data_IF_114667586437
#
_entry.id   IF_114667586437
#
_cell.length_a   1.000
_cell.length_b   1.000
_cell.length_c   1.000
_cell.angle_alpha   90.00
_cell.angle_beta   90.00
_cell.angle_gamma   90.00
#
_symmetry.space_group_name_H-M   'P 1'
#
loop_
_entity.id
_entity.type
_entity.pdbx_description
1 polymer ?
#
# COMPACT_ATOMS: atom_id res chain seq x y z
N UNK A 1 36.47 -24.99 63.33
CA UNK A 1 35.44 -23.73 62.69
C UNK A 1 35.01 -22.73 61.72
N UNK A 2 34.27 -24.02 60.79
CA UNK A 2 34.14 -22.85 59.45
C UNK A 2 34.23 -21.61 59.39
N UNK A 3 35.41 -20.93 58.53
CA UNK A 3 35.07 -19.70 58.59
C UNK A 3 33.75 -19.01 57.88
N UNK A 4 33.15 -17.86 58.11
CA UNK A 4 32.39 -16.92 58.19
C UNK A 4 32.46 -16.50 56.34
N UNK A 5 30.94 -16.80 55.74
CA UNK A 5 31.15 -17.03 54.63
C UNK A 5 31.33 -15.42 53.91
N UNK A 6 32.52 -14.94 53.36
CA UNK A 6 32.65 -13.86 53.03
C UNK A 6 31.96 -12.88 51.98
N UNK A 7 30.91 -12.74 51.98
CA UNK A 7 30.26 -11.36 50.47
C UNK A 7 30.81 -10.30 49.94
N UNK A 8 30.97 -10.29 48.85
CA UNK A 8 31.39 -8.36 48.74
C UNK A 8 30.03 -7.84 47.57
N UNK A 9 29.77 -7.03 47.37
CA UNK A 9 29.31 -6.26 46.38
C UNK A 9 30.16 -6.03 45.32
N UNK A 10 30.14 -5.93 44.20
CA UNK A 10 30.58 -5.21 42.88
C UNK A 10 29.71 -4.40 42.10
N UNK A 11 30.26 -2.85 42.00
CA UNK A 11 29.40 -2.36 41.41
C UNK A 11 30.66 -1.96 39.50
N UNK A 12 29.78 -1.78 38.55
CA UNK A 12 30.42 -1.41 37.51
C UNK A 12 29.70 -0.25 36.51
N UNK A 13 30.16 0.44 36.59
CA UNK A 13 29.87 1.60 35.46
C UNK A 13 30.13 1.55 33.38
N UNK A 14 29.10 1.98 33.07
CA UNK A 14 29.31 1.64 31.67
C UNK A 14 29.97 2.97 31.33
N UNK A 15 30.08 3.08 29.73
CA UNK A 15 30.52 4.07 29.13
C UNK A 15 29.76 5.05 29.19
N UNK A 16 28.48 5.22 29.40
CA UNK A 16 27.52 6.29 28.80
C UNK A 16 27.62 7.09 30.53
N UNK A 17 29.03 6.64 31.46
CA UNK A 17 29.01 7.69 32.98
C UNK A 17 27.26 7.46 33.54
N UNK A 18 26.03 7.15 33.08
CA UNK A 18 24.81 7.21 34.03
C UNK A 18 23.96 5.79 34.03
N UNK A 19 24.56 4.36 33.69
CA UNK A 19 24.63 2.94 33.83
C UNK A 19 25.40 2.44 34.96
N UNK A 20 25.24 2.19 36.32
CA UNK A 20 25.81 1.46 36.58
C UNK A 20 25.02 -0.15 37.25
N UNK A 21 26.10 -1.51 36.95
CA UNK A 21 25.70 -2.86 37.24
C UNK A 21 25.95 -2.76 38.13
N UNK A 22 25.14 -3.57 39.40
CA UNK A 22 25.41 -4.31 40.34
C UNK A 22 25.44 -5.35 40.85
N UNK A 23 26.40 -6.20 41.22
CA UNK A 23 26.52 -7.81 41.35
C UNK A 23 27.27 -7.91 42.84
N UNK A 24 26.60 -9.47 43.23
CA UNK A 24 27.48 -9.88 44.59
C UNK A 24 28.31 -10.86 44.14
N UNK A 25 29.28 -11.00 44.95
CA UNK A 25 30.13 -12.33 45.11
C UNK A 25 30.35 -12.76 46.37
N UNK A 26 29.95 -14.32 46.30
CA UNK A 26 29.54 -15.25 47.35
C UNK A 26 30.32 -16.09 47.47
N UNK A 27 30.58 -16.89 48.83
CA UNK A 27 31.10 -18.05 48.57
C UNK A 27 30.16 -19.52 49.22
N UNK A 28 29.51 -20.33 48.49
CA UNK A 28 28.77 -21.33 49.30
C UNK A 28 29.23 -22.85 48.23
N UNK A 29 29.00 -23.90 49.31
CA UNK A 29 29.43 -25.33 48.45
C UNK A 29 31.00 -25.22 47.90
N UNK A 30 31.40 -24.81 48.59
CA UNK A 30 33.10 -24.88 48.52
C UNK A 30 33.47 -23.80 47.14
N UNK A 31 32.72 -23.11 46.38
CA UNK A 31 33.31 -22.53 45.50
C UNK A 31 32.51 -20.97 45.63
N UNK A 32 33.18 -20.26 44.83
CA UNK A 32 32.70 -18.58 44.42
C UNK A 32 31.54 -18.90 43.03
N UNK A 33 30.45 -17.63 43.84
CA UNK A 33 29.41 -17.28 42.95
C UNK A 33 29.59 -15.84 42.90
N UNK A 34 29.43 -15.22 41.18
CA UNK A 34 29.20 -14.42 41.18
C UNK A 34 27.06 -14.10 40.62
N UNK A 35 26.73 -13.29 41.55
CA UNK A 35 24.84 -13.16 41.33
C UNK A 35 24.61 -11.28 40.82
N UNK A 36 24.57 -11.59 39.25
CA UNK A 36 24.20 -10.29 38.83
C UNK A 36 22.85 -9.61 39.01
N UNK A 37 22.42 -8.67 39.63
CA UNK A 37 21.41 -7.81 40.62
C UNK A 37 20.69 -7.02 39.27
N UNK A 38 20.99 -6.43 38.64
CA UNK A 38 20.69 -5.61 37.47
C UNK A 38 21.52 -4.35 37.46
N UNK A 39 20.70 -2.97 36.90
CA UNK A 39 21.00 -1.54 36.64
C UNK A 39 20.43 -1.15 38.04
N UNK A 40 21.20 0.66 38.07
CA UNK A 40 20.44 1.47 38.54
C UNK A 40 19.11 1.88 37.91
N UNK A 41 18.96 1.74 36.46
CA UNK A 41 17.77 2.11 35.83
C UNK A 41 16.47 1.36 35.87
N UNK A 42 16.73 -0.26 36.41
CA UNK A 42 16.38 -1.09 37.08
C UNK A 42 15.84 -0.95 39.04
N UNK A 43 16.42 -0.12 39.58
CA UNK A 43 15.92 0.17 40.45
C UNK A 43 16.86 0.02 41.70
N UNK A 44 18.07 -0.54 41.29
CA UNK A 44 19.48 -0.76 42.14
C UNK A 44 20.20 0.11 42.46
N UNK A 45 20.58 -0.17 44.01
CA UNK A 45 21.30 0.90 44.43
C UNK A 45 22.28 -0.01 45.52
N UNK A 46 23.21 0.70 45.57
CA UNK A 46 24.14 0.16 46.92
C UNK A 46 23.10 -0.26 47.99
N UNK A 47 22.26 0.18 48.68
CA UNK A 47 21.54 -0.43 49.82
C UNK A 47 20.65 -1.31 49.47
N UNK A 48 19.70 -1.16 47.93
CA UNK A 48 19.17 -2.76 47.78
C UNK A 48 19.98 -3.62 47.63
N UNK A 49 21.18 -3.36 47.30
CA UNK A 49 22.30 -4.45 46.89
C UNK A 49 22.98 -5.43 48.36
N UNK A 50 23.09 -4.41 49.17
CA UNK A 50 23.53 -4.63 50.33
C UNK A 50 22.55 -5.42 51.24
N UNK A 51 21.00 -4.91 51.36
CA UNK A 51 20.40 -6.34 51.72
C UNK A 51 20.24 -7.20 51.16
N UNK A 52 20.01 -7.41 49.97
CA UNK A 52 20.16 -8.70 49.02
C UNK A 52 21.42 -9.76 49.60
N UNK A 53 22.43 -9.19 49.58
CA UNK A 53 23.94 -9.48 50.16
C UNK A 53 23.78 -10.20 51.44
N UNK A 54 22.69 -9.50 52.44
CA UNK A 54 22.59 -9.93 53.45
C UNK A 54 21.78 -11.47 53.71
N UNK A 55 20.68 -11.39 52.84
CA UNK A 55 19.27 -12.29 52.83
C UNK A 55 20.27 -13.88 52.12
N UNK A 56 21.27 -13.62 51.02
CA UNK A 56 21.98 -14.56 50.66
C UNK A 56 22.79 -15.26 51.71
N UNK A 57 23.54 -14.14 52.18
CA UNK A 57 24.27 -14.65 53.36
C UNK A 57 24.05 -15.66 54.66
N UNK A 58 22.30 -15.00 54.63
CA UNK A 58 21.53 -15.75 55.45
C UNK A 58 21.06 -17.22 55.33
N UNK A 59 20.86 -16.96 54.06
CA UNK A 59 20.89 -18.02 53.09
C UNK A 59 21.44 -19.56 53.64
N UNK A 60 22.69 -18.93 52.73
CA UNK A 60 23.89 -20.02 52.77
C UNK A 60 24.26 -20.10 54.21
N UNK A 61 24.32 -19.36 55.13
CA UNK A 61 24.48 -19.89 56.76
C UNK A 61 23.33 -21.00 57.05
N UNK A 62 21.94 -20.33 56.45
CA UNK A 62 20.40 -21.75 56.88
C UNK A 62 20.91 -23.15 56.27
N UNK A 63 21.65 -23.04 55.01
CA UNK A 63 21.82 -24.17 54.30
C UNK A 63 21.05 -24.63 53.51
N UNK A 64 20.22 -23.22 53.24
CA UNK A 64 18.89 -23.41 52.59
C UNK A 64 19.03 -22.78 50.70
N UNK A 65 20.03 -21.89 50.89
CA UNK A 65 20.71 -21.56 49.42
C UNK A 65 21.00 -22.17 48.29
N UNK A 66 19.84 -22.04 47.32
CA UNK A 66 19.97 -22.84 46.23
C UNK A 66 21.35 -21.85 44.83
N UNK A 67 22.35 -22.45 44.42
CA UNK A 67 23.28 -21.85 43.47
C UNK A 67 22.33 -21.43 42.27
N UNK A 68 22.21 -20.05 41.80
CA UNK A 68 21.38 -19.67 40.46
C UNK A 68 22.28 -20.62 39.50
N UNK A 69 21.26 -21.26 38.86
CA UNK A 69 21.69 -22.09 37.69
C UNK A 69 21.92 -21.28 35.98
N UNK A 70 22.30 -22.05 35.59
CA UNK A 70 22.42 -21.13 34.01
C UNK A 70 20.72 -20.69 33.25
N UNK A 71 19.89 -21.39 33.78
CA UNK A 71 19.05 -21.70 33.26
C UNK A 71 17.61 -20.27 34.28
N UNK A 72 18.45 -20.23 35.34
CA UNK A 72 17.67 -19.04 36.46
C UNK A 72 17.75 -17.89 36.21
N UNK A 73 18.54 -17.04 35.14
CA UNK A 73 18.94 -15.82 34.32
C UNK A 73 18.09 -15.63 33.81
N UNK A 74 16.96 -16.11 33.68
CA UNK A 74 15.67 -15.96 33.13
C UNK A 74 14.75 -14.77 34.05
N UNK A 75 15.29 -13.58 34.41
CA UNK A 75 15.00 -11.98 34.89
C UNK A 75 13.18 -12.21 34.57
N UNK A 76 12.48 -13.19 35.33
CA UNK A 76 10.78 -13.15 35.21
C UNK A 76 10.38 -13.15 33.53
N UNK A 77 10.60 -13.97 32.89
CA UNK A 77 9.83 -14.37 31.27
C UNK A 77 8.46 -14.55 31.92
N UNK A 78 7.52 -13.80 31.31
CA UNK A 78 5.74 -15.01 32.13
C UNK A 78 6.10 -16.12 31.10
N UNK A 79 5.46 -16.46 32.37
CA UNK A 79 4.69 -18.40 31.73
C UNK A 79 4.32 -18.29 30.28
N UNK A 80 5.48 -19.16 29.32
CA UNK A 80 4.47 -19.24 28.05
C UNK A 80 3.17 -19.57 27.89
N UNK A 81 3.34 -20.11 29.01
CA UNK A 81 1.53 -20.41 29.18
C UNK A 81 0.33 -19.72 29.44
N UNK A 82 0.98 -18.49 29.83
CA UNK A 82 0.25 -16.93 30.24
C UNK A 82 0.32 -16.24 29.02
N UNK A 83 1.31 -16.24 28.08
CA UNK A 83 0.94 -15.16 26.90
C UNK A 83 -0.15 -15.20 26.35
N UNK A 84 -1.20 -13.61 26.34
CA UNK A 84 -2.55 -14.12 25.70
C UNK A 84 -1.73 -13.48 24.04
N UNK A 85 -2.52 -13.86 23.05
CA UNK A 85 -2.58 -13.17 21.60
C UNK A 85 -2.67 -11.25 21.71
N UNK A 86 -3.46 -10.55 22.86
CA UNK A 86 -3.18 -9.18 22.81
C UNK A 86 -1.64 -9.16 23.36
N UNK A 87 -0.68 -9.84 24.25
CA UNK A 87 0.15 -9.29 24.40
C UNK A 87 1.25 -9.58 23.33
N UNK A 88 1.55 -10.37 22.65
CA UNK A 88 2.18 -11.21 21.63
C UNK A 88 1.73 -10.30 20.52
N UNK A 89 0.27 -9.37 20.50
CA UNK A 89 -0.12 -8.36 19.36
C UNK A 89 0.72 -6.93 19.64
N UNK A 90 0.60 -6.80 20.76
CA UNK A 90 1.05 -5.37 21.43
C UNK A 90 2.43 -5.36 21.07
N UNK A 91 3.42 -6.62 21.23
CA UNK A 91 4.67 -6.44 21.36
C UNK A 91 5.55 -6.69 19.90
N UNK A 92 4.56 -7.39 19.00
CA UNK A 92 4.86 -6.70 17.59
C UNK A 92 4.69 -5.96 17.26
N UNK A 93 3.48 -4.99 17.40
CA UNK A 93 2.70 -3.41 16.96
C UNK A 93 4.13 -2.92 17.94
N UNK A 94 4.63 -2.91 18.53
CA UNK A 94 5.69 -1.69 19.15
C UNK A 94 6.92 -2.04 18.75
N UNK A 95 7.35 -2.84 18.02
CA UNK A 95 8.68 -3.09 17.06
C UNK A 95 8.34 -2.53 15.73
N UNK A 96 7.30 -2.73 15.57
CA UNK A 96 7.12 -2.52 13.88
C UNK A 96 6.16 -0.89 13.62
N UNK A 97 5.62 -0.71 14.45
CA UNK A 97 4.63 0.79 14.27
C UNK A 97 5.87 1.68 13.91
N UNK A 98 7.14 2.13 14.59
CA UNK A 98 8.03 2.98 14.44
C UNK A 98 8.26 3.20 12.49
N UNK A 99 8.26 1.64 12.23
CA UNK A 99 8.64 1.80 10.46
C UNK A 99 8.00 2.35 9.52
N UNK A 100 6.59 2.02 10.13
CA UNK A 100 5.26 2.05 9.01
C UNK A 100 4.89 3.82 8.60
N UNK A 101 4.32 3.37 7.77
CA UNK A 101 3.80 4.69 6.79
C UNK A 101 2.69 5.03 8.14
N UNK A 102 1.91 6.04 8.15
CA UNK A 102 0.71 6.91 8.77
C UNK A 102 -0.63 6.20 8.36
N UNK A 103 -0.77 5.66 7.07
CA UNK A 103 -2.12 4.76 6.25
C UNK A 103 -1.86 3.20 6.36
N UNK A 104 -0.58 2.65 6.85
CA UNK A 104 -0.59 1.83 7.29
C UNK A 104 -0.24 1.19 8.11
N UNK A 105 -0.30 2.25 9.06
CA UNK A 105 -0.33 1.94 10.58
C UNK A 105 -2.15 1.94 11.36
N UNK A 106 -2.41 2.96 10.53
CA UNK A 106 -4.10 2.88 10.81
C UNK A 106 -4.83 1.63 9.87
N UNK A 107 -4.45 1.41 8.61
CA UNK A 107 -4.99 -0.01 8.08
C UNK A 107 -4.80 -1.14 9.78
N UNK A 108 -3.34 -1.60 9.76
CA UNK A 108 -3.22 -2.22 10.83
C UNK A 108 -3.99 -2.11 12.23
N UNK A 109 -4.08 -0.64 12.42
CA UNK A 109 -5.10 -0.76 13.71
C UNK A 109 -6.44 -1.36 13.62
N UNK A 110 -6.40 -0.81 12.02
CA UNK A 110 -8.29 -1.32 12.23
C UNK A 110 -7.77 -3.44 12.14
N UNK A 111 -7.04 -3.93 11.47
CA UNK A 111 -6.97 -4.92 11.81
C UNK A 111 -6.75 -5.78 12.95
N UNK A 112 -5.88 -5.36 13.61
CA UNK A 112 -5.77 -5.49 15.33
C UNK A 112 -7.70 -5.34 16.01
N UNK A 113 -7.85 -4.43 15.75
CA UNK A 113 -9.03 -4.19 16.66
C UNK A 113 -10.15 -4.83 15.95
N UNK A 114 -9.91 -5.66 15.00
CA UNK A 114 -11.21 -6.71 14.58
C UNK A 114 -10.24 -7.73 15.22
N UNK A 115 -8.86 -8.53 15.14
CA UNK A 115 -8.27 -9.57 15.72
C UNK A 115 -8.80 -9.75 17.27
N UNK A 116 -8.62 -8.64 18.03
CA UNK A 116 -8.67 -8.43 19.91
C UNK A 116 -10.02 -8.11 20.15
N UNK A 117 -10.67 -8.03 19.18
CA UNK A 117 -12.33 -8.47 19.63
C UNK A 117 -12.75 -9.49 19.73
N UNK A 118 -12.07 -10.38 19.60
CA UNK A 118 -12.40 -12.17 19.31
C UNK A 118 -11.04 -12.52 20.11
N UNK A 119 -10.34 -12.78 20.04
CA UNK A 119 -8.81 -13.32 20.36
C UNK A 119 -8.00 -12.43 21.33
N UNK A 120 -8.27 -11.09 21.81
CA UNK A 120 -7.37 -10.49 23.10
C UNK A 120 -7.20 -11.78 24.37
N UNK A 121 -7.96 -12.32 24.83
CA UNK A 121 -7.64 -13.49 25.99
C UNK A 121 -7.38 -14.64 25.96
N UNK A 122 -7.14 -15.20 24.40
CA UNK A 122 -7.00 -16.14 24.39
C UNK A 122 -5.52 -16.31 24.90
N UNK A 123 -4.57 -17.73 24.85
CA UNK A 123 -3.99 -17.89 25.04
C UNK A 123 -3.00 -18.14 23.71
N UNK A 124 -1.79 -17.37 23.55
CA UNK A 124 -1.35 -17.44 22.40
C UNK A 124 -0.95 -19.19 22.18
N UNK A 125 -0.12 -19.62 23.19
CA UNK A 125 0.15 -21.17 23.12
C UNK A 125 -1.24 -21.98 22.34
N UNK A 126 -2.36 -21.82 22.69
CA UNK A 126 -3.55 -22.59 22.50
C UNK A 126 -4.19 -22.07 20.81
N UNK A 127 -3.32 -21.46 20.46
CA UNK A 127 -3.50 -20.87 19.13
C UNK A 127 -3.04 -22.20 18.09
N UNK A 128 -4.19 -23.06 17.39
CA UNK A 128 -4.21 -23.70 16.57
C UNK A 128 -5.30 -23.33 15.31
N UNK A 129 -4.96 -24.69 14.10
CA UNK A 129 -5.86 -23.74 12.83
C UNK A 129 -7.57 -23.86 13.30
N UNK A 130 -7.91 -24.52 14.52
CA UNK A 130 -9.48 -24.86 14.49
C UNK A 130 -9.52 -23.22 15.13
N UNK A 131 -9.18 -22.50 15.87
CA UNK A 131 -9.44 -21.25 16.31
C UNK A 131 -8.84 -19.96 15.22
N UNK A 132 -8.46 -19.99 14.60
CA UNK A 132 -7.53 -19.79 13.40
C UNK A 132 -9.24 -19.48 12.48
N UNK A 133 -9.99 -20.98 12.10
CA UNK A 133 -11.36 -20.76 11.54
C UNK A 133 -12.04 -20.20 12.02
N UNK A 134 -12.41 -20.31 13.39
CA UNK A 134 -12.96 -19.81 14.50
C UNK A 134 -13.15 -18.13 14.06
N UNK A 135 -12.00 -17.64 14.47
CA UNK A 135 -11.56 -16.50 14.19
C UNK A 135 -12.18 -15.88 12.70
N UNK A 136 -12.16 -16.28 11.45
CA UNK A 136 -12.40 -16.48 10.61
C UNK A 136 -13.95 -16.46 10.31
N UNK A 137 -14.49 -17.16 10.82
CA UNK A 137 -16.30 -17.32 10.90
C UNK A 137 -16.75 -16.08 11.63
N UNK A 138 -15.83 -16.05 12.45
CA UNK A 138 -16.56 -14.74 13.46
C UNK A 138 -16.63 -13.33 12.94
N UNK A 139 -15.36 -13.13 12.02
CA UNK A 139 -15.12 -12.04 11.17
C UNK A 139 -16.21 -11.89 10.07
N UNK A 140 -16.60 -12.99 9.67
CA UNK A 140 -17.79 -12.91 8.13
C UNK A 140 -19.00 -12.51 8.87
N UNK A 141 -19.41 -13.22 10.20
CA UNK A 141 -20.82 -13.10 10.75
C UNK A 141 -20.85 -11.83 11.20
N UNK A 142 -19.30 -10.74 11.50
CA UNK A 142 -19.04 -9.28 11.84
C UNK A 142 -19.65 -8.63 10.46
N UNK A 143 -19.71 -9.23 9.47
CA UNK A 143 -20.03 -8.55 7.82
C UNK A 143 -19.02 -8.08 7.17
N UNK A 144 -17.66 -8.50 7.03
CA UNK A 144 -16.04 -8.32 7.06
C UNK A 144 -16.68 -9.24 5.34
N UNK A 145 -15.92 -8.27 4.08
CA UNK A 145 -15.98 -8.58 3.08
C UNK A 145 -14.70 -10.20 3.32
N UNK A 146 -14.82 -10.90 2.22
CA UNK A 146 -13.70 -12.10 2.40
C UNK A 146 -11.93 -11.26 1.76
N UNK A 147 -11.85 -10.20 1.58
CA UNK A 147 -10.84 -9.92 1.37
C UNK A 147 -10.67 -8.86 3.12
N UNK A 148 -11.25 -8.50 3.48
CA UNK A 148 -11.01 -7.56 5.08
C UNK A 148 -10.67 -9.05 5.79
N UNK A 149 -11.63 -10.12 5.57
CA UNK A 149 -11.02 -11.22 6.22
C UNK A 149 -9.62 -11.73 6.65
N UNK A 150 -9.18 -11.98 4.84
CA UNK A 150 -7.66 -11.94 4.41
C UNK A 150 -6.66 -11.33 5.03
N UNK A 151 -7.36 -9.92 4.98
CA UNK A 151 -6.07 -8.82 5.52
C UNK A 151 -5.97 -9.16 7.13
N UNK A 152 -7.13 -8.96 7.51
CA UNK A 152 -6.58 -9.54 9.17
C UNK A 152 -6.27 -10.92 9.63
N UNK A 153 -6.26 -12.06 8.78
CA UNK A 153 -5.75 -13.12 8.82
C UNK A 153 -4.35 -12.96 8.19
N UNK A 154 -4.17 -12.28 7.52
CA UNK A 154 -2.62 -12.16 7.22
C UNK A 154 -1.66 -11.20 8.09
N UNK A 155 -2.59 -10.13 9.19
CA UNK A 155 -2.00 -9.78 10.12
C UNK A 155 -1.39 -10.74 11.08
N UNK A 156 -2.70 -11.77 11.55
CA UNK A 156 -2.48 -12.70 12.63
C UNK A 156 -1.30 -13.40 11.91
N UNK A 157 -1.30 -13.78 10.98
CA UNK A 157 -0.14 -14.72 10.27
C UNK A 157 1.46 -13.65 10.56
N UNK A 158 1.40 -12.68 10.52
CA UNK A 158 2.78 -12.11 11.17
C UNK A 158 2.60 -12.24 12.63
N UNK A 159 2.12 -11.73 13.20
CA UNK A 159 2.06 -12.29 14.43
C UNK A 159 2.44 -13.27 14.80
N UNK A 160 2.13 -14.39 15.11
CA UNK A 160 2.18 -15.48 15.13
C UNK A 160 3.42 -15.92 14.28
N UNK A 161 4.09 -16.10 13.58
CA UNK A 161 5.74 -15.75 13.11
C UNK A 161 6.93 -15.33 14.08
N UNK A 162 6.45 -14.18 14.58
CA UNK A 162 7.19 -13.48 15.63
C UNK A 162 6.98 -14.56 16.83
N UNK A 163 5.90 -14.95 17.31
CA UNK A 163 5.55 -15.93 18.32
C UNK A 163 6.27 -17.20 18.08
N UNK A 164 6.13 -17.65 16.87
CA UNK A 164 7.27 -19.30 16.31
C UNK A 164 8.79 -18.89 16.51
N UNK A 165 8.92 -17.50 16.06
CA UNK A 165 10.77 -17.55 16.31
C UNK A 165 11.06 -17.39 17.82
N UNK A 166 10.32 -16.73 19.00
CA UNK A 166 10.52 -16.54 20.36
C UNK A 166 9.82 -18.13 20.71
N UNK A 167 9.66 -19.02 20.00
CA UNK A 167 9.29 -20.26 20.83
C UNK A 167 7.40 -20.25 21.52
N UNK A 168 7.18 -19.22 21.34
CA UNK A 168 5.70 -19.35 21.94
C UNK A 168 5.04 -20.57 21.58
N UNK A 169 4.83 -20.71 19.68
CA UNK A 169 4.37 -21.49 19.27
C UNK A 169 5.07 -22.91 18.64
N UNK A 170 5.02 -23.94 18.38
CA UNK A 170 5.82 -24.83 17.35
C UNK A 170 5.81 -24.64 16.14
N UNK A 171 4.63 -24.16 15.66
CA UNK A 171 4.26 -23.47 13.96
C UNK A 171 3.07 -22.79 14.29
N UNK A 172 3.45 -21.93 12.88
CA UNK A 172 2.36 -21.44 12.61
C UNK A 172 0.71 -21.78 12.08
N UNK A 173 -0.02 -21.75 12.69
CA UNK A 173 -1.53 -22.23 12.57
C UNK A 173 -2.59 -21.11 11.33
N UNK A 174 -1.74 -19.89 10.90
CA UNK A 174 -2.89 -18.93 10.24
C UNK A 174 -2.01 -18.83 9.18
N UNK A 175 -0.94 -19.98 9.06
CA UNK A 175 -0.05 -19.18 7.79
C UNK A 175 -0.98 -20.76 6.37
N UNK A 176 -0.52 -20.33 5.51
CA UNK A 176 -1.44 -21.39 4.12
C UNK A 176 -2.11 -20.63 3.53
N UNK A 177 -2.84 -21.48 2.69
CA UNK A 177 -3.92 -21.30 1.53
C UNK A 177 -5.42 -21.34 2.14
N UNK A 178 -5.59 -22.66 3.00
CA UNK A 178 -6.62 -23.20 3.42
C UNK A 178 -7.94 -22.52 4.10
N UNK A 179 -6.81 -21.27 4.73
CA UNK A 179 -7.56 -21.04 5.45
C UNK A 179 -8.09 -19.47 4.87
N UNK A 180 -7.80 -19.61 4.13
CA UNK A 180 -7.94 -17.91 2.91
C UNK A 180 -9.30 -18.30 2.47
N UNK A 181 -10.26 -16.84 2.09
CA UNK A 181 -10.99 -16.99 1.97
C UNK A 181 -10.88 -16.68 0.44
N UNK A 182 -11.30 -17.52 -0.27
CA UNK A 182 -11.63 -17.18 -2.33
C UNK A 182 -12.47 -15.79 -2.29
N UNK A 183 -11.04 -14.81 -2.79
CA UNK A 183 -11.71 -13.57 -2.87
C UNK A 183 -12.06 -13.54 -4.63
N UNK A 184 -13.14 -13.39 -5.28
CA UNK A 184 -13.44 -12.97 -6.87
C UNK A 184 -12.78 -11.96 -7.33
N UNK A 185 -11.65 -11.93 -8.45
CA UNK A 185 -11.05 -10.73 -8.70
C UNK A 185 -12.29 -9.65 -9.20
N UNK A 186 -12.11 -8.76 -9.04
CA UNK A 186 -13.41 -7.28 -8.87
C UNK A 186 -13.32 -7.36 -10.45
N UNK A 187 -14.28 -7.13 -11.06
CA UNK A 187 -14.35 -6.45 -12.64
C UNK A 187 -13.62 -5.38 -12.55
N UNK A 188 -12.82 -5.10 -13.09
CA UNK A 188 -12.11 -3.40 -13.46
C UNK A 188 -12.34 -3.47 -14.67
N UNK A 189 -13.32 -2.07 -14.25
CA UNK A 189 -13.84 -1.49 -16.00
C UNK A 189 -12.89 -0.31 -15.80
N UNK A 190 -13.00 0.23 -17.59
CA UNK A 190 -12.83 1.65 -17.54
C UNK A 190 -13.98 2.17 -18.21
N UNK A 191 -14.09 3.33 -18.74
CA UNK A 191 -14.81 3.99 -19.40
C UNK A 191 -14.66 4.33 -21.00
N UNK A 192 -16.19 4.52 -22.02
CA UNK A 192 -15.64 4.10 -23.24
C UNK A 192 -15.13 5.91 -23.50
N UNK A 193 -14.72 6.17 -24.67
CA UNK A 193 -14.21 7.78 -24.98
C UNK A 193 -15.66 8.45 -24.88
N UNK A 194 -16.81 8.43 -25.37
CA UNK A 194 -18.17 9.07 -25.18
C UNK A 194 -18.86 9.35 -23.50
N UNK A 195 -18.21 7.90 -22.74
CA UNK A 195 -18.80 8.09 -21.61
C UNK A 195 -18.10 9.23 -20.86
N UNK A 196 -16.79 9.50 -21.70
CA UNK A 196 -15.78 10.50 -21.02
C UNK A 196 -16.21 11.76 -21.19
N UNK A 197 -16.97 11.95 -22.33
CA UNK A 197 -17.29 13.87 -22.92
C UNK A 197 -18.63 13.20 -22.08
N UNK A 198 -19.41 12.66 -21.95
CA UNK A 198 -20.62 12.92 -21.09
C UNK A 198 -20.70 13.53 -19.57
N UNK A 199 -19.60 12.29 -18.89
CA UNK A 199 -19.52 12.14 -17.69
C UNK A 199 -18.43 14.12 -17.63
N UNK A 200 -17.90 14.77 -18.82
CA UNK A 200 -17.01 15.74 -18.31
C UNK A 200 -18.60 16.75 -18.61
N UNK A 201 -19.24 16.95 -19.53
CA UNK A 201 -20.70 18.08 -19.86
C UNK A 201 -21.21 17.77 -18.88
N UNK A 202 -22.00 16.70 -17.80
CA UNK A 202 -22.26 16.75 -16.78
C UNK A 202 -22.04 17.70 -16.16
N UNK A 203 -20.68 17.51 -15.80
CA UNK A 203 -19.86 17.76 -14.62
C UNK A 203 -19.81 19.47 -14.08
N UNK A 204 -19.27 20.06 -15.85
CA UNK A 204 -19.51 21.39 -16.33
C UNK A 204 -20.82 22.09 -16.08
N UNK A 205 -22.31 21.70 -16.34
CA UNK A 205 -23.25 21.87 -16.38
C UNK A 205 -23.89 21.67 -14.64
N UNK A 206 -23.64 20.92 -13.87
CA UNK A 206 -23.78 20.97 -12.30
C UNK A 206 -22.71 22.05 -11.80
N UNK A 207 -21.43 22.11 -12.11
CA UNK A 207 -20.78 23.44 -11.72
C UNK A 207 -21.12 24.85 -12.06
N UNK A 208 -21.52 24.88 -13.15
CA UNK A 208 -22.65 26.18 -13.66
C UNK A 208 -24.02 26.08 -13.21
N UNK A 209 -24.64 25.27 -12.51
CA UNK A 209 -26.23 25.23 -11.65
C UNK A 209 -25.89 25.95 -10.12
N UNK A 210 -24.61 25.75 -9.81
CA UNK A 210 -23.87 25.84 -8.31
C UNK A 210 -24.07 27.06 -8.24
N UNK A 211 -24.21 27.81 -6.79
CA UNK A 211 -23.63 28.92 -6.84
C UNK A 211 -22.25 29.51 -6.70
N UNK A 212 -21.81 30.53 -7.22
CA UNK A 212 -20.29 30.58 -7.34
C UNK A 212 -19.28 29.90 -6.00
N UNK A 213 -19.41 29.86 -4.66
CA UNK A 213 -18.92 29.47 -3.35
C UNK A 213 -18.75 27.96 -3.54
N UNK A 214 -20.01 27.55 -4.28
CA UNK A 214 -19.79 26.32 -4.38
C UNK A 214 -19.26 25.63 -5.32
N UNK A 215 -18.63 26.37 -6.33
CA UNK A 215 -17.63 25.63 -7.45
C UNK A 215 -16.55 26.07 -6.88
N UNK A 216 -15.89 24.88 -7.32
CA UNK A 216 -14.17 24.12 -7.18
C UNK A 216 -13.83 23.91 -8.57
N UNK A 217 -14.24 23.42 -9.67
CA UNK A 217 -13.59 23.41 -10.77
C UNK A 217 -14.26 21.38 -11.37
N UNK A 218 -15.09 21.27 -10.70
CA UNK A 218 -15.60 19.71 -11.41
C UNK A 218 -15.47 19.17 -12.66
N UNK A 219 -15.53 20.06 -13.84
CA UNK A 219 -15.24 19.27 -14.64
C UNK A 219 -13.26 19.10 -14.97
N UNK A 220 -12.83 20.14 -14.92
CA UNK A 220 -11.13 20.17 -14.92
C UNK A 220 -10.99 18.96 -14.36
N UNK A 221 -11.20 19.27 -12.71
CA UNK A 221 -10.65 17.98 -11.94
C UNK A 221 -10.89 16.61 -12.79
N UNK A 222 -12.37 16.42 -13.32
CA UNK A 222 -12.76 15.27 -13.93
C UNK A 222 -12.20 14.83 -14.97
N UNK A 223 -11.75 15.63 -16.03
CA UNK A 223 -11.10 15.75 -17.25
C UNK A 223 -9.19 15.47 -16.79
N UNK A 224 -8.91 15.96 -15.61
CA UNK A 224 -7.43 15.73 -15.27
C UNK A 224 -7.41 14.34 -14.98
N UNK A 225 -8.20 13.60 -13.70
CA UNK A 225 -8.05 12.48 -13.58
C UNK A 225 -8.32 11.47 -14.99
N UNK A 226 -9.20 11.94 -15.45
CA UNK A 226 -9.75 11.00 -16.62
C UNK A 226 -8.31 10.87 -17.96
N UNK A 227 -8.18 11.88 -18.03
CA UNK A 227 -6.72 12.30 -19.04
C UNK A 227 -5.86 12.34 -18.78
N UNK A 228 -4.73 12.62 -17.61
CA UNK A 228 -3.73 12.25 -17.25
C UNK A 228 -3.71 11.77 -16.03
N UNK A 229 -4.58 10.53 -15.26
CA UNK A 229 -4.27 9.61 -14.69
C UNK A 229 -3.74 9.84 -13.49
N UNK A 230 -3.86 10.91 -12.69
CA UNK A 230 -3.18 10.99 -11.28
C UNK A 230 -3.87 10.27 -10.12
N UNK A 231 -3.15 9.86 -9.24
CA UNK A 231 -4.06 9.41 -8.04
C UNK A 231 -4.43 10.97 -7.23
N UNK A 232 -5.83 10.18 -7.10
CA UNK A 232 -6.78 11.71 -5.86
C UNK A 232 -6.32 12.56 -5.29
N UNK A 233 -4.91 11.58 -4.63
CA UNK A 233 -4.43 12.17 -3.42
C UNK A 233 -3.64 13.53 -3.92
N UNK A 234 -2.41 13.03 -5.26
CA UNK A 234 -1.87 13.67 -5.99
C UNK A 234 -2.74 14.99 -6.61
N UNK A 235 -3.43 14.90 -6.72
CA UNK A 235 -4.47 15.86 -7.40
C UNK A 235 -5.18 16.85 -6.48
N UNK A 236 -5.64 16.51 -5.66
CA UNK A 236 -6.06 17.14 -4.20
C UNK A 236 -4.96 18.09 -3.47
N UNK A 237 -3.78 17.16 -3.50
CA UNK A 237 -2.71 18.64 -2.80
C UNK A 237 -1.82 18.96 -3.71
N UNK A 238 -2.42 18.89 -5.34
CA UNK A 238 -1.47 19.55 -6.13
C UNK A 238 -1.40 21.07 -5.81
N UNK A 239 -0.52 21.87 -6.30
CA UNK A 239 -0.48 23.57 -6.24
C UNK A 239 -0.40 24.25 -7.14
N UNK A 240 -1.13 25.14 -7.71
CA UNK A 240 -0.98 26.05 -9.37
C UNK A 240 -0.08 26.08 -9.89
N UNK A 241 0.71 26.74 -8.78
CA UNK A 241 2.77 26.57 -9.49
C UNK A 241 3.31 25.57 -9.99
N UNK A 242 2.84 24.45 -9.50
CA UNK A 242 3.48 23.44 -9.73
C UNK A 242 3.44 22.55 -11.11
N UNK A 243 1.96 23.02 -12.24
CA UNK A 243 1.75 22.77 -13.46
C UNK A 243 2.29 24.23 -14.48
N UNK A 244 2.80 23.91 -15.04
CA UNK A 244 3.44 24.73 -16.27
C UNK A 244 2.03 23.92 -17.38
N UNK A 245 0.70 24.60 -17.45
CA UNK A 245 0.07 24.71 -18.63
C UNK A 245 0.70 25.18 -19.83
N UNK A 246 1.11 25.99 -20.00
CA UNK A 246 2.01 26.68 -21.42
C UNK A 246 2.90 25.18 -21.70
N UNK A 247 3.49 25.16 -21.60
CA UNK A 247 4.04 23.36 -22.05
C UNK A 247 3.82 22.51 -21.93
N UNK A 248 2.16 22.02 -20.98
CA UNK A 248 1.43 20.74 -20.64
C UNK A 248 2.15 19.97 -19.52
N UNK A 249 3.09 20.67 -18.71
CA UNK A 249 3.53 19.72 -17.98
C UNK A 249 3.57 19.87 -16.44
N UNK A 250 3.20 19.09 -15.57
CA UNK A 250 3.07 18.97 -14.07
C UNK A 250 4.01 18.35 -13.39
N UNK A 251 4.95 18.79 -12.40
CA UNK A 251 5.89 18.42 -11.22
C UNK A 251 5.25 17.97 -10.81
N UNK A 252 4.87 17.19 -10.18
CA UNK A 252 5.04 16.22 -8.77
C UNK A 252 6.03 16.32 -7.70
N UNK A 253 6.23 16.77 -6.88
CA UNK A 253 7.26 16.63 -5.70
C UNK A 253 7.58 15.30 -4.87
N UNK A 254 8.47 14.94 -4.83
CA UNK A 254 9.10 13.54 -4.01
C UNK A 254 8.59 13.54 -2.27
N UNK A 255 7.98 14.39 -1.82
CA UNK A 255 7.36 14.79 -0.75
C UNK A 255 6.05 14.11 -0.68
N UNK A 256 5.10 13.82 -1.96
CA UNK A 256 3.92 14.15 -1.80
C UNK A 256 3.73 12.37 -2.91
N UNK A 257 4.72 11.50 -3.32
CA UNK A 257 4.43 10.51 -3.77
C UNK A 257 5.44 9.62 -3.15
N UNK A 258 5.16 7.97 -3.11
CA UNK A 258 6.39 7.19 -2.74
C UNK A 258 6.89 6.44 -3.55
N UNK A 259 6.42 7.02 -4.72
CA UNK A 259 7.31 6.89 -6.34
C UNK A 259 8.67 7.85 -6.67
N UNK A 260 9.09 8.93 -5.73
CA UNK A 260 9.97 9.88 -6.05
C UNK A 260 9.14 11.33 -6.82
N UNK A 261 9.92 12.13 -7.07
CA UNK A 261 9.57 12.89 -8.38
C UNK A 261 9.71 12.60 -9.85
N UNK A 262 8.34 13.04 -10.19
CA UNK A 262 8.00 12.77 -11.58
C UNK A 262 7.40 13.74 -12.55
N UNK A 263 7.88 13.81 -13.30
CA UNK A 263 6.63 14.99 -14.34
C UNK A 263 6.00 14.01 -14.81
N UNK A 264 4.63 14.75 -15.26
CA UNK A 264 3.57 14.29 -15.87
C UNK A 264 3.47 15.35 -17.28
N UNK A 265 3.23 14.64 -18.63
CA UNK A 265 2.48 15.69 -19.80
C UNK A 265 1.12 15.24 -19.26
N UNK A 266 0.47 16.73 -19.86
CA UNK A 266 -0.80 16.68 -19.76
C UNK A 266 -1.04 16.60 -21.37
N UNK A 267 -2.34 16.60 -21.66
CA UNK A 267 -2.93 16.43 -22.98
C UNK A 267 -2.96 17.94 -23.31
N UNK A 268 -3.38 18.46 -24.58
CA UNK A 268 -3.99 19.57 -24.54
C UNK A 268 -5.16 20.14 -24.20
N UNK A 269 -6.24 19.04 -24.12
CA UNK A 269 -7.45 19.26 -23.54
C UNK A 269 -7.28 19.59 -22.09
N UNK A 270 -6.63 19.10 -21.35
CA UNK A 270 -6.23 18.94 -19.51
C UNK A 270 -5.94 20.12 -19.54
N UNK A 271 -4.54 20.31 -20.46
CA UNK A 271 -3.97 22.14 -20.19
C UNK A 271 -5.12 23.09 -20.29
N UNK A 272 -6.03 23.01 -20.99
CA UNK A 272 -6.98 23.91 -21.71
C UNK A 272 -7.65 24.22 -20.71
N UNK A 273 -8.62 22.98 -20.63
CA UNK A 273 -9.62 22.85 -19.10
C UNK A 273 -8.79 23.23 -17.69
N UNK A 274 -7.62 23.16 -17.44
CA UNK A 274 -7.01 23.71 -16.21
C UNK A 274 -6.73 25.07 -16.41
N UNK A 275 -6.52 25.59 -17.68
CA UNK A 275 -5.59 26.96 -17.83
C UNK A 275 -7.48 27.99 -17.31
N UNK A 276 -8.13 27.29 -18.27
CA UNK A 276 -9.50 28.09 -17.93
C UNK A 276 -10.31 27.94 -16.75
N UNK A 277 -10.11 27.22 -15.87
CA UNK A 277 -10.45 26.92 -14.84
C UNK A 277 -9.72 27.57 -13.73
N UNK A 278 -8.16 27.73 -13.92
CA UNK A 278 -7.58 28.72 -13.09
C UNK A 278 -7.48 30.25 -13.13
N UNK A 279 -7.94 30.90 -14.40
CA UNK A 279 -8.28 31.79 -14.94
C UNK A 279 -9.43 32.36 -14.59
N UNK A 280 -10.48 31.79 -14.16
CA UNK A 280 -11.84 31.78 -14.03
C UNK A 280 -12.05 31.95 -12.49
N UNK A 281 -10.95 31.82 -12.03
CA UNK A 281 -10.87 31.91 -10.56
C UNK A 281 -9.69 32.35 -9.77
N UNK A 282 -8.51 33.06 -10.63
CA UNK A 282 -7.48 33.47 -10.14
C UNK A 282 -6.53 32.87 -9.08
N UNK A 283 -6.41 32.36 -9.70
CA UNK A 283 -5.76 31.09 -8.45
C UNK A 283 -4.20 31.67 -8.11
N UNK A 284 -4.20 31.85 -6.92
CA UNK A 284 -2.44 32.07 -6.55
C UNK A 284 -1.44 30.59 -6.80
N UNK A 285 -0.81 31.07 -7.36
CA UNK A 285 0.25 30.06 -7.90
C UNK A 285 0.33 29.06 -6.43
N UNK A 286 0.87 29.53 -5.15
CA UNK A 286 1.49 29.39 -4.31
C UNK A 286 0.32 28.17 -3.65
N UNK A 287 -1.13 28.75 -3.68
CA UNK A 287 -2.48 27.57 -3.64
C UNK A 287 -2.81 26.41 -4.47
N UNK A 288 -3.42 25.74 -3.67
CA UNK A 288 -4.01 24.81 -4.15
C UNK A 288 -4.97 24.64 -6.13
N UNK A 289 -4.45 23.86 -6.11
CA UNK A 289 -5.45 24.03 -7.84
C UNK A 289 -6.68 23.51 -7.83
N UNK A 290 -7.40 23.20 -6.62
CA UNK A 290 -8.88 23.11 -6.61
C UNK A 290 -9.09 23.55 -5.07
N UNK A 291 -9.54 24.85 -4.84
CA UNK A 291 -9.63 25.39 -3.45
C UNK A 291 -11.07 25.11 -3.37
N UNK A 292 -10.80 24.80 -1.79
CA UNK A 292 -12.49 24.82 -1.40
C UNK A 292 -13.32 25.93 -1.46
N UNK A 293 -14.22 26.42 -0.55
CA UNK A 293 -14.72 27.57 -0.27
C UNK A 293 -13.72 28.23 0.60
N UNK A 294 -13.90 27.97 1.50
CA UNK A 294 -12.67 28.43 2.60
C UNK A 294 -11.22 28.62 2.15
N UNK A 295 -10.70 28.42 0.68
CA UNK A 295 -9.14 28.25 0.06
C UNK A 295 -8.54 27.40 0.38
N UNK A 296 -8.85 26.28 1.31
CA UNK A 296 -8.30 25.26 1.82
C UNK A 296 -8.01 24.04 1.13
N UNK A 297 -7.47 23.19 0.93
CA UNK A 297 -7.24 21.53 0.07
C UNK A 297 -8.80 20.91 -0.14
N UNK A 298 -9.41 20.65 -1.29
CA UNK A 298 -10.49 19.16 -1.18
C UNK A 298 -9.75 18.02 -0.58
N UNK A 299 -10.63 17.11 0.34
CA UNK A 299 -10.64 16.35 0.43
C UNK A 299 -11.12 14.89 -0.30
N UNK A 300 -10.26 14.25 -0.41
CA UNK A 300 -10.44 13.21 -1.46
C UNK A 300 -11.79 12.07 -1.25
N UNK A 301 -12.24 11.74 0.45
CA UNK A 301 -13.24 11.28 0.97
C UNK A 301 -14.18 11.69 0.62
N UNK A 302 -14.67 12.84 0.53
CA UNK A 302 -15.58 13.67 0.56
C UNK A 302 -16.01 13.79 -1.60
N UNK A 303 -14.86 13.91 -2.22
CA UNK A 303 -14.34 13.32 -3.83
C UNK A 303 -15.44 12.31 -3.89
N UNK A 304 -14.81 11.27 -3.32
CA UNK A 304 -15.33 9.87 -3.73
C UNK A 304 -16.36 9.27 -3.14
N UNK A 305 -17.16 10.35 -2.03
CA UNK A 305 -18.22 10.03 -1.64
C UNK A 305 -19.90 10.63 -2.12
N UNK A 306 -19.30 11.84 -2.92
CA UNK A 306 -20.11 12.99 -2.94
C UNK A 306 -20.22 13.36 -4.42
N UNK A 307 -18.79 13.69 -5.22
CA UNK A 307 -18.27 13.68 -6.54
C UNK A 307 -19.24 13.06 -7.71
N UNK A 308 -18.06 11.35 -6.98
CA UNK A 308 -18.66 9.85 -7.52
C UNK A 308 -19.88 10.13 -8.12
N UNK A 309 -20.75 9.64 -7.03
CA UNK A 309 -22.10 9.16 -7.17
C UNK A 309 -22.76 10.18 -7.91
N UNK A 310 -22.99 11.33 -7.31
CA UNK A 310 -23.56 12.43 -8.29
C UNK A 310 -23.68 12.47 -9.34
N UNK A 311 -22.15 12.97 -10.32
CA UNK A 311 -21.91 12.72 -11.62
C UNK A 311 -22.14 11.54 -12.34
N UNK A 312 -21.61 10.62 -11.85
CA UNK A 312 -22.18 9.23 -12.70
C UNK A 312 -23.75 9.34 -12.55
N UNK A 313 -24.39 9.36 -11.65
CA UNK A 313 -26.28 9.15 -11.54
C UNK A 313 -26.51 10.38 -12.95
N UNK A 314 -26.21 11.60 -12.72
CA UNK A 314 -26.33 12.45 -13.77
C UNK A 314 -25.94 12.30 -15.16
N UNK A 315 -25.04 11.89 -15.51
CA UNK A 315 -24.45 10.98 -16.48
C UNK A 315 -25.00 9.82 -16.97
N UNK A 316 -25.69 8.64 -16.37
CA UNK A 316 -26.90 7.84 -16.59
C UNK A 316 -27.96 7.90 -17.09
N UNK A 317 -28.44 9.34 -16.45
CA UNK A 317 -29.79 9.87 -16.62
C UNK A 317 -29.70 10.61 -18.02
N UNK A 318 -28.95 11.24 -18.93
CA UNK A 318 -28.47 11.69 -19.74
C UNK A 318 -28.24 10.47 -21.00
N UNK A 319 -27.66 9.28 -20.75
CA UNK A 319 -27.25 8.34 -21.40
C UNK A 319 -28.15 7.85 -22.10
N UNK A 320 -29.42 6.97 -20.33
CA UNK A 320 -30.55 6.77 -20.86
C UNK A 320 -31.47 7.45 -21.73
N UNK A 321 -31.74 9.04 -21.54
CA UNK A 321 -32.14 9.42 -22.31
C UNK A 321 -32.22 9.38 -23.87
N UNK A 322 -30.75 9.17 -24.01
CA UNK A 322 -30.39 9.59 -25.17
C UNK A 322 -30.18 7.76 -25.74
N UNK A 323 -30.46 7.30 -25.43
CA UNK A 323 -30.60 5.34 -25.81
C UNK A 323 -28.85 4.94 -25.45
N UNK A 324 -28.16 5.44 -25.16
CA UNK A 324 -26.36 5.20 -24.72
C UNK A 324 -26.20 4.37 -23.43
N UNK A 325 -25.19 3.17 -23.82
CA UNK A 325 -24.63 1.98 -22.64
C UNK A 325 -24.71 2.90 -21.49
N UNK A 326 -24.87 2.51 -20.43
CA UNK A 326 -24.34 3.14 -18.87
C UNK A 326 -23.28 3.59 -18.72
N UNK A 327 -22.61 3.77 -18.07
CA UNK A 327 -21.61 4.50 -17.30
C UNK A 327 -21.43 2.94 -15.86
N UNK A 328 -20.24 2.49 -15.58
CA UNK A 328 -20.19 1.35 -14.67
C UNK A 328 -21.03 2.00 -13.81
N UNK A 329 -21.79 1.18 -12.59
CA UNK A 329 -22.58 1.57 -11.48
C UNK A 329 -21.18 2.23 -10.58
N UNK A 330 -20.05 1.69 -10.28
CA UNK A 330 -18.80 2.13 -9.44
C UNK A 330 -17.86 2.42 -10.21
N UNK A 331 -18.15 3.59 -10.54
CA UNK A 331 -17.02 4.47 -11.25
C UNK A 331 -15.66 5.14 -9.88
N UNK A 332 -14.60 5.12 -9.55
CA UNK A 332 -14.02 5.57 -8.32
C UNK A 332 -12.60 6.15 -9.83
N UNK A 333 -11.63 6.82 -8.52
CA UNK A 333 -10.27 7.43 -9.31
C UNK A 333 -9.63 6.34 -9.67
N UNK A 334 -9.64 5.25 -9.54
CA UNK A 334 -8.74 4.04 -10.11
C UNK A 334 -9.68 3.97 -11.42
N UNK A 335 -10.74 3.88 -11.38
CA UNK A 335 -11.61 3.62 -12.80
C UNK A 335 -10.73 4.50 -13.58
N UNK A 336 -10.99 5.90 -13.16
CA UNK A 336 -10.42 7.18 -14.32
C UNK A 336 -8.79 7.21 -14.75
N UNK A 337 -8.01 6.30 -13.88
CA UNK A 337 -6.87 6.40 -14.16
C UNK A 337 -6.74 5.10 -14.79
N UNK A 338 -7.35 4.16 -14.77
CA UNK A 338 -7.35 2.74 -16.00
C UNK A 338 -8.07 3.26 -16.94
N UNK A 339 -8.69 3.97 -16.95
CA UNK A 339 -9.35 5.07 -18.68
C UNK A 339 -8.31 5.85 -18.78
N UNK A 340 -7.07 6.14 -18.67
CA UNK A 340 -6.28 7.11 -18.75
C UNK A 340 -5.73 6.08 -19.71
N UNK A 341 -5.08 4.80 -18.63
CA UNK A 341 -4.12 3.77 -19.38
C UNK A 341 -4.66 3.24 -21.06
N UNK A 342 -6.15 3.11 -21.04
CA UNK A 342 -6.67 2.43 -21.88
C UNK A 342 -6.63 3.44 -22.88
N UNK A 343 -6.89 4.49 -22.57
CA UNK A 343 -7.09 5.88 -23.90
C UNK A 343 -5.63 5.98 -24.76
N UNK A 344 -4.90 6.50 -23.75
CA UNK A 344 -3.18 5.68 -24.26
C UNK A 344 -2.68 4.68 -25.24
N UNK A 345 -3.00 3.84 -24.92
CA UNK A 345 -3.41 3.06 -25.67
C UNK A 345 -3.70 2.66 -27.27
N UNK A 346 -4.87 3.19 -27.19
CA UNK A 346 -6.07 3.20 -27.78
C UNK A 346 -5.35 4.82 -28.96
N UNK A 347 -4.50 5.38 -28.22
CA UNK A 347 -3.71 6.43 -28.96
C UNK A 347 -2.69 5.75 -29.53
N UNK A 348 -2.15 4.74 -28.96
CA UNK A 348 -0.97 4.00 -29.88
C UNK A 348 0.17 4.29 -28.97
N UNK A 349 0.10 4.85 -27.83
CA UNK A 349 1.15 5.28 -26.47
C UNK A 349 1.57 3.96 -26.61
N UNK A 350 3.40 4.19 -26.32
CA UNK A 350 4.23 2.94 -25.68
C UNK A 350 3.93 2.62 -24.44
N UNK A 351 3.91 1.63 -24.26
CA UNK A 351 3.80 0.93 -22.63
C UNK A 351 4.61 1.55 -21.44
N UNK A 352 6.10 1.83 -21.81
CA UNK A 352 7.04 2.46 -21.11
C UNK A 352 6.46 3.50 -21.15
N UNK A 353 6.22 4.62 -21.55
CA UNK A 353 5.98 5.84 -21.37
C UNK A 353 4.03 6.61 -20.14
N UNK A 354 3.55 5.08 -20.81
CA UNK A 354 1.99 5.26 -19.87
C UNK A 354 2.94 4.72 -18.61
N UNK A 355 3.48 4.03 -18.55
CA UNK A 355 4.04 3.34 -16.79
C UNK A 355 4.50 4.52 -16.54
N UNK A 356 5.72 5.49 -17.05
CA UNK A 356 5.96 6.15 -16.28
C UNK A 356 5.40 7.59 -16.18
N UNK A 357 3.85 7.93 -16.37
CA UNK A 357 3.39 9.02 -16.50
C UNK A 357 1.82 8.40 -15.34
N UNK A 358 2.22 6.94 -14.81
CA UNK A 358 1.38 6.85 -13.94
C UNK A 358 2.17 6.09 -12.62
N UNK A 359 3.23 6.49 -12.92
CA UNK A 359 4.55 5.90 -12.13
C UNK A 359 4.36 4.68 -11.25
N UNK A 360 3.99 3.67 -12.00
CA UNK A 360 3.73 2.16 -11.94
C UNK A 360 4.84 1.41 -11.82
N UNK A 361 5.60 1.14 -10.44
CA UNK A 361 7.02 0.41 -10.00
C UNK A 361 6.78 -1.37 -10.70
N UNK A 362 5.30 -1.21 -10.68
CA UNK A 362 4.82 -2.95 -11.45
C UNK A 362 4.28 -2.69 -12.41
N UNK A 363 4.90 -3.13 -13.81
CA UNK A 363 4.62 -3.30 -15.21
C UNK A 363 3.38 -3.90 -15.43
N UNK A 364 3.03 -5.43 -14.35
CA UNK A 364 1.83 -6.04 -14.87
C UNK A 364 0.63 -5.46 -14.63
N UNK A 365 0.25 -4.65 -14.20
CA UNK A 365 -1.26 -3.96 -14.49
C UNK A 365 -1.14 -2.91 -15.46
N UNK A 366 0.03 -2.39 -15.99
CA UNK A 366 -0.56 -1.56 -17.04
C UNK A 366 -0.52 -2.41 -18.28
N UNK A 367 0.42 -3.51 -18.50
CA UNK A 367 -0.03 -4.65 -19.25
C UNK A 367 -1.05 -5.90 -19.23
N UNK A 368 -1.80 -5.69 -17.98
CA UNK A 368 -2.96 -6.34 -18.41
C UNK A 368 -4.57 -5.46 -18.92
N UNK A 369 -4.16 -4.42 -18.67
CA UNK A 369 -4.77 -3.07 -19.23
C UNK A 369 -4.12 -3.64 -21.21
N UNK A 370 -3.41 -3.27 -21.47
CA UNK A 370 -2.84 -3.24 -22.64
C UNK A 370 -3.47 -4.10 -23.49
N UNK A 371 -3.25 -5.55 -22.72
CA UNK A 371 -3.89 -6.94 -23.19
C UNK A 371 -5.67 -6.71 -23.68
N UNK A 372 -6.35 -6.52 -22.40
CA UNK A 372 -7.73 -5.75 -22.95
C UNK A 372 -8.09 -5.26 -24.41
N UNK A 373 -6.90 -3.90 -24.05
CA UNK A 373 -6.90 -2.92 -24.95
C UNK A 373 -7.12 -3.83 -27.01
N UNK A 374 -6.19 -4.52 -26.68
CA UNK A 374 -5.80 -4.97 -28.07
C UNK A 374 -6.91 -5.96 -28.46
N UNK A 375 -7.94 -6.43 -27.59
CA UNK A 375 -9.07 -7.49 -27.67
C UNK A 375 -10.17 -6.40 -28.46
N UNK A 376 -10.22 -5.07 -28.20
CA UNK A 376 -11.22 -4.08 -28.54
C UNK A 376 -11.49 -3.94 -29.81
N UNK A 377 -11.96 -4.28 -31.22
CA UNK A 377 -12.28 -3.76 -32.28
C UNK A 377 -12.96 -2.80 -33.21
N UNK A 378 -13.86 -1.80 -31.88
CA UNK A 378 -14.41 -0.34 -32.60
C UNK A 378 -14.13 -0.08 -31.24
N UNK A 379 -13.49 1.29 -31.53
CA UNK A 379 -12.77 2.82 -30.76
C UNK A 379 -13.09 3.92 -31.76
N UNK A 380 -13.44 4.80 -31.69
CA UNK A 380 -13.88 6.19 -32.44
C UNK A 380 -12.14 6.66 -31.83
N UNK A 381 -11.23 6.52 -32.64
CA UNK A 381 -10.16 6.81 -32.67
C UNK A 381 -9.64 8.63 -33.14
N UNK A 382 -10.76 8.94 -33.48
CA UNK A 382 -10.69 10.18 -33.58
C UNK A 382 -11.00 11.21 -32.37
N UNK A 383 -11.96 10.58 -31.77
CA UNK A 383 -12.30 10.79 -30.27
C UNK A 383 -11.31 10.36 -29.35
N UNK A 384 -10.57 9.68 -29.31
CA UNK A 384 -9.81 9.64 -28.73
C UNK A 384 -8.38 10.09 -29.17
N UNK A 385 -7.88 10.31 -30.31
CA UNK A 385 -7.21 11.57 -30.56
C UNK A 385 -7.23 12.54 -30.21
N UNK A 386 -8.51 13.46 -29.94
CA UNK A 386 -9.15 14.72 -29.82
C UNK A 386 -9.07 14.88 -28.01
N UNK A 387 -8.81 13.41 -27.34
CA UNK A 387 -8.69 13.83 -26.06
C UNK A 387 -7.30 13.29 -25.62
N UNK A 388 -6.36 12.46 -26.22
CA UNK A 388 -5.10 11.96 -25.49
C UNK A 388 -4.19 12.89 -26.67
N UNK A 389 -4.28 13.86 -27.56
CA UNK A 389 -3.25 14.46 -28.01
C UNK A 389 -2.62 15.42 -26.96
N UNK A 390 -1.15 15.60 -26.87
CA UNK A 390 -0.22 16.26 -26.35
C UNK A 390 -0.13 17.94 -26.90
N UNK A 391 0.65 18.44 -26.09
CA UNK A 391 0.93 19.77 -26.46
C UNK A 391 1.85 20.09 -28.06
N UNK A 392 2.64 19.26 -28.14
CA UNK A 392 3.75 19.31 -29.06
C UNK A 392 3.39 18.53 -30.35
N UNK A 393 1.69 17.95 -30.18
CA UNK A 393 1.77 17.05 -31.31
C UNK A 393 0.57 17.51 -32.13
N UNK A 394 0.47 17.47 -33.54
CA UNK A 394 -0.51 17.68 -34.94
C UNK A 394 -1.91 17.34 -34.34
N UNK A 395 -2.61 18.53 -34.77
CA UNK A 395 -4.11 18.69 -35.05
C UNK A 395 -4.62 17.23 -35.13
N UNK A 396 -4.30 16.56 -36.01
CA UNK A 396 -5.02 15.51 -36.77
C UNK A 396 -3.93 14.06 -36.56
N UNK A 397 -4.53 12.96 -36.09
CA UNK A 397 -3.43 11.66 -36.18
C UNK A 397 -2.49 11.51 -36.73
N UNK A 398 -1.46 11.33 -36.64
CA UNK A 398 -0.45 11.27 -37.75
C UNK A 398 -0.45 10.29 -38.92
N UNK A 399 -0.98 9.19 -38.48
CA UNK A 399 -1.94 8.41 -39.68
C UNK A 399 -3.42 8.26 -39.21
N UNK A 400 -4.05 8.62 -40.39
CA UNK A 400 -5.59 8.80 -40.49
C UNK A 400 -6.03 7.27 -40.42
N UNK A 401 -7.53 7.10 -39.79
CA UNK A 401 -8.60 6.40 -39.04
C UNK A 401 -8.17 5.07 -39.89
N UNK A 402 -6.86 4.77 -39.77
CA UNK A 402 -6.36 2.88 -40.34
C UNK A 402 -6.59 2.30 -39.18
N UNK A 403 -7.12 1.07 -39.35
CA UNK A 403 -7.16 -0.33 -38.60
C UNK A 403 -5.75 -0.86 -38.55
N UNK A 404 -5.51 -1.39 -37.17
CA UNK A 404 -4.41 -2.12 -36.77
C UNK A 404 -3.22 -2.16 -37.77
N UNK A 405 -2.70 -1.36 -37.55
CA UNK A 405 -0.93 -2.41 -37.23
C UNK A 405 -1.02 -2.92 -36.03
N UNK A 406 -0.57 -4.21 -36.06
CA UNK A 406 -0.14 -5.01 -35.19
C UNK A 406 1.00 -4.30 -34.57
N UNK A 407 1.72 -3.98 -33.53
CA UNK A 407 3.20 -4.18 -33.52
C UNK A 407 4.15 -5.02 -34.21
N UNK A 408 4.82 -4.83 -35.14
CA UNK A 408 5.59 -5.65 -35.42
C UNK A 408 6.47 -6.53 -34.27
N UNK A 409 6.57 -7.92 -34.84
CA UNK A 409 6.94 -8.57 -33.27
C UNK A 409 8.34 -8.33 -33.43
N UNK A 410 8.60 -8.34 -32.21
CA UNK A 410 9.98 -8.67 -31.65
C UNK A 410 11.18 -9.29 -32.51
N UNK A 411 11.88 -9.13 -33.15
CA UNK A 411 12.93 -9.55 -34.30
C UNK A 411 13.43 -10.54 -33.37
N UNK A 412 13.16 -11.88 -33.61
CA UNK A 412 14.09 -13.06 -33.28
C UNK A 412 15.04 -13.38 -34.42
N UNK A 413 16.42 -12.94 -34.14
CA UNK A 413 17.24 -13.74 -35.37
C UNK A 413 17.45 -15.31 -34.87
N UNK A 414 16.63 -15.98 -35.43
CA UNK A 414 17.39 -17.28 -35.77
C UNK A 414 17.37 -17.55 -37.23
N UNK A 415 18.47 -17.01 -37.86
CA UNK A 415 19.14 -17.60 -39.05
C UNK A 415 19.10 -19.27 -39.03
N UNK A 416 18.47 -19.42 -39.86
CA UNK A 416 18.80 -21.22 -39.87
C UNK A 416 18.01 -21.94 -40.81
N UNK A 417 19.06 -21.49 -41.79
CA UNK A 417 19.22 -22.20 -43.59
C UNK A 417 18.39 -23.83 -43.26
N UNK A 418 17.53 -24.11 -44.27
CA UNK A 418 17.40 -25.03 -44.41
C UNK A 418 18.03 -25.63 -46.09
N UNK A 419 18.70 -26.97 -46.56
CA UNK A 419 19.30 -27.40 -47.60
C UNK A 419 18.23 -27.78 -48.14
N UNK A 420 18.06 -27.80 -49.57
CA UNK A 420 17.16 -28.50 -50.66
C UNK A 420 17.29 -29.74 -50.68
N UNK A 421 16.83 -30.81 -50.92
CA UNK A 421 17.15 -32.44 -51.05
C UNK A 421 16.93 -32.48 -52.74
N UNK A 422 17.98 -32.58 -53.68
CA UNK A 422 17.80 -33.83 -54.74
C UNK A 422 17.04 -34.60 -55.04
N UNK A 423 16.24 -34.38 -56.17
CA UNK A 423 15.85 -35.59 -56.75
C UNK A 423 16.06 -35.29 -58.74
N UNK A 424 16.84 -36.53 -59.09
CA UNK A 424 16.85 -36.42 -60.81
C UNK A 424 15.33 -37.07 -60.72
N UNK A 425 14.86 -36.86 -62.02
CA UNK A 425 15.58 -37.52 -63.33
C UNK A 425 14.80 -37.31 -64.72
N UNK A 426 15.58 -36.93 -65.46
CA UNK A 426 15.37 -37.19 -67.02
C UNK A 426 14.26 -37.25 -68.12
N UNK A 427 14.07 -36.76 -69.06
CA UNK A 427 13.64 -36.77 -70.18
C UNK A 427 13.60 -35.49 -71.16
N UNK A 428 13.66 -34.81 -72.38
CA UNK A 428 13.96 -35.67 -73.45
C UNK A 428 14.65 -34.66 -74.42
N UNK A 429 15.85 -35.03 -75.20
CA UNK A 429 16.09 -34.53 -76.61
C UNK A 429 15.80 -33.28 -77.50
N UNK A 430 17.15 -32.86 -77.70
CA UNK A 430 17.56 -31.76 -78.66
C UNK A 430 16.55 -32.30 -80.09
N UNK A 431 16.80 -31.02 -81.20
CA UNK A 431 17.79 -30.01 -81.60
C UNK A 431 17.05 -28.82 -82.25
#
# INVERSE_FOLDING_TARGET
MPRPATGAIESHHWRDHTTVTWRLRVRAYGRRWCIDLGTNHEGWNEERAQVELDQVQAQIARGTWQPPSKDDVAVAAPDPESETVHVTASRWWQRHRGELRPNTRADYQWRLAHLLAILKDTPTSELDARRVDELRDALVARGLSARSVNMVLGLLAQILDDAVDYGLLGSNPARGRRRRMKVKPAARSFLEPDMIVDLLDVAGEWENELRPHQRYGRRALLAWLCLSGPRISEAVLADRGELDLASGRWRIPAAKTDAGRRDIDLTAFVADELRAHAASRDLDPAGPMFPTRTGGRLNDHNLRARLFPEVVSRANERRAKAGKLLLPERVTPHTLRRTFASLCFFAGRDPRFVMSQLGHADARLTLAVYAQTLERRRVDHELVWALMRFMDEPEQPPNGPTGQRAPEGFGTTNDTTPSDPVSDTSATLDP
#
